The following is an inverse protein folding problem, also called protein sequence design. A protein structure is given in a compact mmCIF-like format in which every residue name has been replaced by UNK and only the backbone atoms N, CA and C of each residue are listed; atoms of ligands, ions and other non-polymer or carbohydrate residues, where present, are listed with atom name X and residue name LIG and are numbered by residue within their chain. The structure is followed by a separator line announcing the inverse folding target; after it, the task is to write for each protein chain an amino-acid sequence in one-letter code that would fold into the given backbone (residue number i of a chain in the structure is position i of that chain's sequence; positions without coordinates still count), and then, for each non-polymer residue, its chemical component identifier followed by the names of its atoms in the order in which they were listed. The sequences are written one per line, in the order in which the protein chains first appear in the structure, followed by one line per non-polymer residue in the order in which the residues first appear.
data_IF_446129012758
#
_entry.id   IF_446129012758
#
_cell.length_a   1.000
_cell.length_b   1.000
_cell.length_c   1.000
_cell.angle_alpha   90.00
_cell.angle_beta   90.00
_cell.angle_gamma   90.00
#
_symmetry.space_group_name_H-M   'P 1'
#
loop_
_entity.id
_entity.type
_entity.pdbx_description
1 polymer ?
#
# COMPACT_ATOMS: atom_id res chain seq x y z
N UNK A 1 1.44 -3.26 2.69
CA UNK A 1 2.34 -2.62 1.37
C UNK A 1 0.93 -2.02 0.83
N UNK A 2 1.44 -0.34 0.44
CA UNK A 2 0.91 0.53 -0.42
C UNK A 2 1.60 1.05 -1.52
N UNK A 3 0.91 0.71 -2.17
CA UNK A 3 2.02 0.83 -4.46
C UNK A 3 0.91 1.60 -4.68
N UNK A 4 1.35 2.58 -5.54
CA UNK A 4 0.77 3.07 -6.72
C UNK A 4 0.68 1.86 -8.02
N UNK A 5 -0.46 2.26 -8.45
CA UNK A 5 -1.00 1.15 -9.92
C UNK A 5 -0.26 1.88 -11.14
N UNK A 6 0.10 2.92 -10.93
CA UNK A 6 0.69 3.38 -12.06
C UNK A 6 2.43 3.43 -12.16
N UNK A 7 3.30 3.10 -10.92
CA UNK A 7 5.02 3.10 -11.00
C UNK A 7 4.99 2.27 -11.79
N UNK A 8 5.72 3.16 -12.56
CA UNK A 8 6.93 2.81 -13.94
C UNK A 8 8.48 2.24 -13.77
N UNK A 9 8.67 2.41 -12.32
CA UNK A 9 9.83 1.69 -11.71
C UNK A 9 9.54 0.38 -11.34
N UNK A 10 8.41 0.56 -10.31
CA UNK A 10 7.98 -1.54 -9.70
C UNK A 10 6.42 -1.63 -9.96
N UNK A 11 6.48 -2.34 -11.25
CA UNK A 11 5.08 -2.26 -11.73
C UNK A 11 4.65 -3.38 -10.64
N UNK A 12 2.93 -3.09 -10.64
CA UNK A 12 2.18 -3.68 -9.27
C UNK A 12 2.21 -4.82 -9.41
N UNK A 13 2.42 -5.83 -10.33
CA UNK A 13 3.07 -7.48 -10.37
C UNK A 13 3.88 -7.60 -9.94
N UNK A 14 4.70 -6.71 -9.06
CA UNK A 14 6.18 -7.11 -7.92
C UNK A 14 5.34 -7.06 -6.84
N UNK A 15 4.61 -5.58 -6.63
CA UNK A 15 3.69 -5.73 -5.14
C UNK A 15 3.00 -6.92 -4.76
N UNK A 16 2.10 -7.47 -6.04
CA UNK A 16 1.26 -8.94 -6.30
C UNK A 16 2.43 -10.18 -5.48
N UNK A 17 3.49 -10.20 -6.37
CA UNK A 17 4.66 -11.37 -5.82
C UNK A 17 5.57 -11.24 -4.84
N UNK A 18 5.66 -9.70 -3.62
CA UNK A 18 5.80 -9.60 -2.70
C UNK A 18 4.84 -9.93 -1.48
N UNK A 19 3.73 -9.79 -1.88
CA UNK A 19 2.23 -10.12 -0.97
C UNK A 19 2.85 -11.30 -0.54
N UNK A 20 2.87 -12.48 -1.83
CA UNK A 20 2.55 -14.04 -2.08
C UNK A 20 3.58 -14.51 -0.92
N UNK A 21 4.99 -13.81 -1.37
CA UNK A 21 6.24 -14.31 -0.43
C UNK A 21 6.20 -14.22 0.64
N UNK A 22 5.43 -12.85 1.15
CA UNK A 22 5.34 -12.27 2.77
C UNK A 22 4.48 -13.40 3.50
N UNK A 23 3.29 -14.27 2.32
CA UNK A 23 2.26 -14.82 3.02
C UNK A 23 1.14 -14.49 3.59
N UNK A 24 0.18 -14.97 4.10
CA UNK A 24 -1.09 -14.35 4.41
C UNK A 24 -1.60 -12.95 5.33
N UNK A 25 -0.20 -13.02 6.28
CA UNK A 25 -0.11 -11.77 7.33
C UNK A 25 0.10 -10.36 6.56
N UNK A 26 0.53 -10.39 5.24
CA UNK A 26 0.82 -9.45 4.26
C UNK A 26 -0.75 -9.13 3.88
N UNK A 27 -0.77 -7.42 4.03
CA UNK A 27 -1.73 -6.72 3.35
C UNK A 27 -1.01 -6.07 1.76
N UNK A 28 -1.66 -5.95 1.06
CA UNK A 28 -1.40 -5.15 -0.20
C UNK A 28 -2.83 -4.37 -0.24
N UNK A 29 -2.40 -3.17 -0.39
CA UNK A 29 -3.26 -1.64 -1.50
C UNK A 29 -2.53 -1.08 -2.14
N UNK A 30 -3.30 -1.23 -3.58
CA UNK A 30 -3.17 -0.43 -4.30
C UNK A 30 -3.61 1.06 -4.55
N UNK A 31 -2.90 2.13 -5.08
CA UNK A 31 -3.78 2.95 -5.06
C UNK A 31 -4.01 3.73 -6.33
N UNK A 32 -4.75 3.81 -6.71
CA UNK A 32 -5.00 4.42 -8.46
C UNK A 32 -4.72 5.59 -8.59
N UNK A 33 -4.06 6.17 -9.65
CA UNK A 33 -3.21 7.39 -9.80
C UNK A 33 -2.37 8.13 -9.31
N UNK A 34 -1.49 6.79 -8.89
CA UNK A 34 -0.53 7.35 -7.81
C UNK A 34 0.36 6.25 -8.70
N UNK A 35 1.75 6.90 -9.28
CA UNK A 35 3.31 6.23 -9.16
C UNK A 35 3.83 5.22 -8.08
N UNK A 36 5.31 6.43 -8.34
CA UNK A 36 6.27 5.34 -7.39
C UNK A 36 6.50 6.33 -5.90
N UNK A 37 5.84 7.20 -6.13
CA UNK A 37 5.63 7.98 -4.86
C UNK A 37 4.31 8.65 -4.06
N UNK A 38 3.70 7.16 -3.95
CA UNK A 38 2.25 7.44 -3.78
C UNK A 38 1.91 8.28 -2.73
N UNK A 39 2.63 8.33 -1.80
CA UNK A 39 2.68 8.89 -0.23
C UNK A 39 3.11 10.91 -0.66
N UNK A 40 3.50 11.05 -1.36
CA UNK A 40 3.34 12.24 -2.26
C UNK A 40 2.10 12.76 -3.12
N UNK A 41 2.19 11.71 -3.87
CA UNK A 41 1.42 11.93 -5.19
C UNK A 41 -0.34 11.92 -4.70
N UNK A 42 -0.30 10.97 -3.52
CA UNK A 42 -1.89 11.06 -3.35
C UNK A 42 -1.84 10.86 -1.45
N UNK A 43 -1.91 11.42 -0.91
CA UNK A 43 -1.32 12.27 -0.05
C UNK A 43 -2.21 11.41 1.35
N UNK A 44 -3.77 12.03 0.73
CA UNK A 44 -4.69 12.04 1.70
C UNK A 44 -5.26 10.58 1.52
N UNK A 45 -5.27 9.55 0.07
CA UNK A 45 -5.16 8.11 0.22
C UNK A 45 -4.36 7.45 1.23
N UNK A 46 -3.25 7.49 0.85
CA UNK A 46 -1.98 7.10 1.21
C UNK A 46 -2.26 6.94 2.83
N UNK A 47 -2.05 8.22 3.46
CA UNK A 47 -2.50 8.27 4.88
C UNK A 47 -3.86 7.69 5.55
N UNK A 48 -4.70 7.66 4.64
CA UNK A 48 -6.07 7.18 5.36
C UNK A 48 -6.16 5.70 5.32
N UNK A 49 -5.36 4.67 3.99
CA UNK A 49 -5.02 3.37 3.97
C UNK A 49 -3.52 3.12 5.48
N UNK A 50 -2.75 3.93 5.51
CA UNK A 50 -2.20 3.90 6.53
C UNK A 50 -2.75 4.61 8.12
N UNK A 51 -3.32 4.95 8.45
CA UNK A 51 -4.19 5.18 9.41
C UNK A 51 -4.95 3.51 9.48
N UNK A 52 -6.02 3.26 8.77
CA UNK A 52 -6.48 1.74 8.45
C UNK A 52 -5.68 0.74 9.12
N UNK A 53 -4.32 0.91 8.76
CA UNK A 53 -3.32 -0.12 8.98
C UNK A 53 -3.07 -0.10 10.56
N UNK A 54 -2.55 1.00 10.97
CA UNK A 54 -2.26 1.48 12.27
C UNK A 54 -3.45 1.25 13.36
N UNK A 55 -4.87 0.99 13.15
CA UNK A 55 -6.06 0.47 13.60
C UNK A 55 -5.81 -0.80 13.97
N UNK A 56 -5.50 -1.68 13.16
CA UNK A 56 -5.44 -3.02 13.23
C UNK A 56 -4.95 -3.76 14.34
N UNK A 57 -3.74 -3.06 14.58
CA UNK A 57 -2.52 -3.24 15.59
C UNK A 57 -2.32 -2.68 16.73
N UNK A 58 -3.10 -1.27 16.90
CA UNK A 58 -3.40 -0.39 18.25
C UNK A 58 -4.66 -1.25 18.36
N UNK A 59 -4.90 -1.66 19.77
CA UNK A 59 -6.13 -2.11 20.35
C UNK A 59 -6.38 -0.45 20.63
N UNK A 60 -8.08 -0.37 20.31
CA UNK A 60 -8.63 1.25 20.94
C UNK A 60 -8.39 0.81 22.38
N UNK A 61 -8.22 2.24 22.48
CA UNK A 61 -7.81 2.74 23.91
C UNK A 61 -9.31 2.54 25.17
#
# INVERSE_FOLDING_TARGET
MLWGEDDDFFPIENAKMLKEKLGEKAMLRSISKAGHLAQLERPCVYNHCLKEFLATISPEP
#
